data_IF_647410665402
#
_entry.id   IF_647410665402
#
_cell.length_a   1.000
_cell.length_b   1.000
_cell.length_c   1.000
_cell.angle_alpha   90.00
_cell.angle_beta   90.00
_cell.angle_gamma   90.00
#
_symmetry.space_group_name_H-M   'P 1'
#
loop_
_entity.id
_entity.type
_entity.pdbx_description
1 polymer ?
#
# COMPACT_ATOMS: atom_id res chain seq x y z
N UNK A 1 5.18 -8.47 -27.80
CA UNK A 1 4.14 -8.95 -27.08
C UNK A 1 3.03 -7.88 -26.65
N UNK A 2 2.34 -6.93 -27.63
CA UNK A 2 0.59 -6.13 -27.04
C UNK A 2 -0.22 -6.69 -27.00
N UNK A 3 -0.66 -5.78 -25.58
CA UNK A 3 -1.68 -6.97 -24.77
C UNK A 3 -2.52 -6.37 -25.65
N UNK A 4 -3.56 -7.24 -26.28
CA UNK A 4 -4.96 -6.78 -27.32
C UNK A 4 -6.05 -6.70 -25.98
N UNK A 5 -6.35 -5.03 -25.79
CA UNK A 5 -6.89 -4.87 -24.79
C UNK A 5 -8.70 -5.39 -24.93
N UNK A 6 -8.90 -5.99 -26.19
CA UNK A 6 -9.91 -6.68 -26.22
C UNK A 6 -10.54 -7.67 -25.79
N UNK A 7 -9.82 -8.01 -24.95
CA UNK A 7 -9.78 -9.44 -24.67
C UNK A 7 -10.17 -8.97 -22.80
N UNK A 8 -9.43 -8.18 -22.44
CA UNK A 8 -9.81 -7.74 -21.03
C UNK A 8 -11.32 -7.05 -20.94
N UNK A 9 -12.17 -6.73 -21.70
CA UNK A 9 -13.61 -6.40 -21.59
C UNK A 9 -14.04 -7.85 -21.43
N UNK A 10 -13.84 -8.66 -21.79
CA UNK A 10 -14.62 -9.80 -22.20
C UNK A 10 -14.30 -10.51 -20.43
N UNK A 11 -13.24 -10.36 -19.65
CA UNK A 11 -12.69 -11.40 -18.45
C UNK A 11 -13.87 -10.24 -17.54
N UNK A 12 -13.94 -9.01 -17.20
CA UNK A 12 -15.02 -8.18 -16.29
C UNK A 12 -16.03 -8.86 -16.65
N UNK A 13 -16.91 -9.10 -17.35
CA UNK A 13 -18.19 -9.90 -17.66
C UNK A 13 -17.98 -11.44 -16.38
N UNK A 14 -16.82 -12.01 -17.04
CA UNK A 14 -17.48 -13.47 -16.11
C UNK A 14 -17.13 -13.47 -14.60
N UNK A 15 -16.26 -12.05 -14.30
CA UNK A 15 -16.65 -12.35 -12.38
C UNK A 15 -17.78 -11.69 -11.76
N UNK A 16 -18.36 -10.92 -12.14
CA UNK A 16 -19.93 -10.69 -11.76
C UNK A 16 -20.63 -11.70 -11.17
N UNK A 17 -20.39 -12.69 -11.54
CA UNK A 17 -21.51 -13.90 -11.28
C UNK A 17 -21.35 -14.78 -10.21
N UNK A 18 -20.30 -14.51 -9.42
CA UNK A 18 -19.78 -15.37 -8.38
C UNK A 18 -20.13 -14.67 -7.02
N UNK A 19 -21.27 -14.16 -6.14
CA UNK A 19 -21.52 -13.55 -5.28
C UNK A 19 -21.30 -14.52 -4.29
N UNK A 20 -20.57 -14.31 -3.06
CA UNK A 20 -19.87 -15.11 -2.08
C UNK A 20 -21.27 -15.01 -0.86
N UNK A 21 -21.43 -16.40 0.01
CA UNK A 21 -22.79 -16.23 0.91
C UNK A 21 -21.77 -15.78 1.98
N UNK A 22 -21.78 -15.28 3.02
CA UNK A 22 -21.36 -15.58 4.27
C UNK A 22 -22.00 -16.63 5.35
N UNK A 23 -21.02 -17.44 5.27
CA UNK A 23 -20.86 -18.18 6.51
C UNK A 23 -20.36 -17.95 7.96
N UNK A 24 -21.59 -18.11 8.98
CA UNK A 24 -21.54 -17.20 10.02
C UNK A 24 -20.73 -18.16 11.05
N UNK A 25 -20.01 -17.94 11.18
CA UNK A 25 -19.11 -18.71 12.15
C UNK A 25 -18.45 -18.15 13.57
N UNK A 26 -19.52 -18.56 14.67
CA UNK A 26 -19.08 -17.64 15.92
C UNK A 26 -17.96 -17.81 16.44
N UNK A 27 -16.75 -17.78 16.46
CA UNK A 27 -15.22 -19.04 16.83
C UNK A 27 -15.04 -18.22 18.49
N UNK A 28 -15.00 -19.01 19.21
CA UNK A 28 -15.04 -18.99 20.55
C UNK A 28 -13.53 -18.73 21.03
N UNK A 29 -13.44 -17.37 21.71
CA UNK A 29 -12.16 -16.90 21.75
C UNK A 29 -12.44 -17.21 22.84
N UNK A 30 -11.18 -17.81 24.32
CA UNK A 30 -11.11 -18.23 25.62
C UNK A 30 -9.77 -18.40 25.96
N UNK A 31 -8.77 -19.09 24.77
CA UNK A 31 -8.08 -20.02 25.75
C UNK A 31 -6.80 -19.11 24.91
N UNK A 32 -6.42 -18.28 23.98
CA UNK A 32 -5.20 -17.49 24.23
C UNK A 32 -4.80 -16.19 25.01
N UNK A 33 -6.03 -15.67 25.93
CA UNK A 33 -6.13 -14.39 27.12
C UNK A 33 -5.11 -14.46 27.32
N UNK A 34 -4.22 -15.46 28.37
CA UNK A 34 -3.53 -14.82 29.27
C UNK A 34 -2.02 -14.57 28.94
N UNK A 35 -1.55 -15.17 27.42
CA UNK A 35 -0.17 -14.27 26.86
C UNK A 35 -0.10 -12.87 26.69
N UNK A 36 -0.56 -12.33 26.02
CA UNK A 36 -1.03 -11.28 25.85
C UNK A 36 -1.13 -10.00 26.69
N UNK A 37 -1.76 -10.39 27.65
CA UNK A 37 -2.30 -9.47 28.78
C UNK A 37 -0.58 -9.39 29.32
N UNK A 38 0.23 -10.08 29.71
CA UNK A 38 1.24 -10.28 30.27
C UNK A 38 2.39 -9.13 29.38
N UNK A 39 2.06 -9.40 28.01
CA UNK A 39 3.26 -8.11 27.01
C UNK A 39 2.48 -7.10 27.06
N UNK A 40 1.34 -7.15 27.09
CA UNK A 40 0.36 -5.65 27.38
C UNK A 40 1.34 -4.81 28.41
N UNK A 41 1.09 -5.31 29.57
CA UNK A 41 1.87 -4.97 30.79
C UNK A 41 2.84 -4.77 30.84
N UNK A 42 4.31 -5.47 30.52
CA UNK A 42 5.66 -5.34 30.57
C UNK A 42 5.58 -4.33 29.29
N UNK A 43 5.22 -3.84 28.33
CA UNK A 43 5.33 -3.38 27.34
C UNK A 43 4.86 -2.35 28.28
N UNK A 44 3.80 -1.60 28.94
CA UNK A 44 3.53 -0.44 29.56
C UNK A 44 4.61 -0.52 30.14
N UNK A 45 4.83 -0.67 31.32
CA UNK A 45 6.17 -0.86 31.87
C UNK A 45 7.14 -0.28 31.35
N UNK A 46 7.52 -0.65 30.36
CA UNK A 46 8.88 -0.36 29.91
C UNK A 46 8.39 1.40 29.04
N UNK A 47 7.69 1.31 28.66
CA UNK A 47 7.34 2.72 27.93
C UNK A 47 7.08 3.95 29.13
N UNK A 48 6.67 3.41 30.15
CA UNK A 48 6.25 4.06 31.35
C UNK A 48 7.75 4.90 31.49
N UNK A 49 8.62 3.63 31.87
CA UNK A 49 10.22 3.53 32.43
C UNK A 49 10.98 4.71 31.36
N UNK A 50 10.72 4.90 30.18
CA UNK A 50 11.50 5.37 28.70
C UNK A 50 10.78 6.57 28.50
N UNK A 51 10.14 7.49 29.24
CA UNK A 51 9.58 8.10 29.07
C UNK A 51 10.38 9.68 28.82
N UNK A 52 11.49 9.77 29.49
CA UNK A 52 12.41 10.78 29.48
C UNK A 52 13.71 10.36 28.86
N UNK A 53 13.86 9.28 28.11
CA UNK A 53 15.08 8.52 27.78
C UNK A 53 15.18 9.19 25.87
N UNK A 54 13.72 9.69 25.23
CA UNK A 54 13.74 9.64 24.12
C UNK A 54 12.94 8.47 23.36
N UNK A 55 12.62 8.75 21.92
CA UNK A 55 11.99 8.18 21.23
C UNK A 55 12.59 6.47 21.23
N UNK A 56 13.41 6.59 21.12
CA UNK A 56 14.16 5.84 20.49
C UNK A 56 14.02 4.30 21.59
N UNK A 57 14.24 4.37 22.75
CA UNK A 57 13.85 3.55 24.11
C UNK A 57 12.31 3.13 23.98
N UNK A 58 11.73 4.24 23.82
CA UNK A 58 9.99 4.03 23.65
C UNK A 58 9.76 2.62 22.76
N UNK A 59 10.74 2.97 21.20
CA UNK A 59 10.19 2.47 20.36
C UNK A 59 10.64 0.71 20.50
N UNK A 60 11.79 0.99 21.36
CA UNK A 60 12.83 -0.12 21.46
C UNK A 60 13.59 -0.49 20.67
N UNK A 61 14.21 0.89 19.71
CA UNK A 61 14.92 0.91 18.41
C UNK A 61 16.34 1.31 18.86
N UNK A 62 17.53 -0.05 17.83
CA UNK A 62 18.67 0.37 18.37
C UNK A 62 19.34 1.37 17.47
N UNK A 63 20.19 2.32 18.42
CA UNK A 63 20.47 3.44 18.26
C UNK A 63 21.73 3.77 16.88
N UNK A 64 22.32 2.57 16.44
CA UNK A 64 23.13 2.46 15.58
C UNK A 64 22.97 2.36 14.33
N UNK A 65 21.49 1.73 13.80
CA UNK A 65 20.97 1.76 12.67
C UNK A 65 19.52 2.02 12.63
N UNK A 66 18.78 3.09 12.75
CA UNK A 66 17.49 3.70 12.78
C UNK A 66 17.83 4.37 11.43
N UNK A 67 16.55 3.22 10.31
CA UNK A 67 15.88 3.53 8.90
C UNK A 67 14.21 3.70 9.27
N UNK A 68 13.80 4.45 8.43
CA UNK A 68 12.04 4.94 8.36
C UNK A 68 11.16 3.85 8.65
N UNK A 69 11.91 2.39 8.13
CA UNK A 69 10.90 1.25 8.22
C UNK A 69 10.94 0.67 9.40
N UNK A 70 11.67 0.72 10.15
CA UNK A 70 11.80 -0.01 11.66
C UNK A 70 11.42 0.94 12.80
N UNK A 71 11.42 2.06 12.30
CA UNK A 71 10.53 2.90 13.05
C UNK A 71 9.17 2.77 12.94
N UNK A 72 9.04 2.78 12.09
CA UNK A 72 7.24 2.31 11.55
C UNK A 72 6.76 1.68 11.67
N UNK A 73 7.52 -0.10 11.82
CA UNK A 73 7.68 -1.33 11.73
C UNK A 73 7.29 -0.93 13.41
N UNK A 74 8.27 -0.98 14.24
CA UNK A 74 8.34 -0.86 15.96
C UNK A 74 6.95 0.21 16.23
N UNK A 75 6.55 1.08 15.95
CA UNK A 75 5.48 1.79 15.80
C UNK A 75 3.94 0.97 15.71
N UNK A 76 3.86 0.54 14.68
CA UNK A 76 2.93 -0.23 14.24
C UNK A 76 2.71 -1.43 15.17
N UNK A 77 3.54 -2.37 15.37
CA UNK A 77 3.11 -3.29 16.81
C UNK A 77 3.23 -2.53 17.89
N UNK A 78 3.56 -1.08 18.23
CA UNK A 78 3.27 -1.24 19.17
C UNK A 78 1.99 -0.30 19.63
N UNK A 79 1.68 0.58 18.39
CA UNK A 79 0.20 0.86 18.27
C UNK A 79 -1.26 -0.35 17.82
N UNK A 80 -0.48 -1.64 17.43
CA UNK A 80 -1.86 -3.05 17.42
C UNK A 80 -2.15 -3.05 18.97
N UNK A 81 -0.38 -3.20 19.84
CA UNK A 81 -0.67 -3.41 21.34
C UNK A 81 -1.43 -2.91 22.01
N UNK A 82 -1.48 -1.59 21.99
CA UNK A 82 -2.12 -0.54 23.06
C UNK A 82 -3.32 0.37 22.15
N UNK A 83 -3.92 -0.43 20.87
CA UNK A 83 -4.61 0.49 20.71
C UNK A 83 -6.02 0.53 21.50
N UNK A 84 -6.23 1.92 21.65
CA UNK A 84 -7.66 2.27 22.35
C UNK A 84 -9.40 1.31 22.23
N UNK A 85 -8.99 1.09 21.03
CA UNK A 85 -9.83 0.37 20.81
C UNK A 85 -10.37 -1.17 20.93
N UNK A 86 -8.91 -1.86 21.52
CA UNK A 86 -8.76 -3.49 21.79
C UNK A 86 -8.91 -3.26 23.31
N UNK A 87 -8.76 -2.94 24.22
CA UNK A 87 -8.75 -3.02 25.90
C UNK A 87 -9.88 -2.15 26.29
N UNK A 88 -10.18 -0.78 25.94
CA UNK A 88 -11.01 0.01 26.40
C UNK A 88 -10.65 0.82 27.83
N UNK A 89 -9.20 0.99 27.91
CA UNK A 89 -8.57 0.80 28.93
C UNK A 89 -7.83 2.26 29.18
N UNK A 90 -7.98 3.32 30.24
CA UNK A 90 -7.55 4.93 29.88
C UNK A 90 -6.18 4.95 29.83
N UNK A 91 -5.66 3.76 30.80
CA UNK A 91 -4.26 3.62 30.68
C UNK A 91 -3.54 3.31 28.82
N UNK A 92 -4.09 2.47 28.34
CA UNK A 92 -3.22 2.50 27.01
C UNK A 92 -3.85 3.62 26.06
N UNK A 93 -4.89 4.15 26.04
CA UNK A 93 -5.22 5.54 25.78
C UNK A 93 -3.86 6.37 25.30
N UNK A 94 -3.52 6.69 27.04
CA UNK A 94 -2.25 7.75 27.07
C UNK A 94 -0.81 6.73 26.68
N UNK A 95 -1.05 5.63 26.67
CA UNK A 95 0.68 4.61 26.43
C UNK A 95 0.48 5.31 24.57
N UNK A 96 -0.77 4.89 23.95
CA UNK A 96 -0.83 5.13 22.33
C UNK A 96 -0.15 6.33 22.23
N UNK A 97 -0.86 7.45 23.07
CA UNK A 97 -0.14 9.20 22.74
C UNK A 97 1.21 9.15 22.86
N UNK A 98 1.84 8.50 23.79
CA UNK A 98 3.23 8.49 24.04
C UNK A 98 3.68 7.81 22.82
N UNK A 99 3.32 6.94 22.26
CA UNK A 99 3.84 6.17 21.28
C UNK A 99 3.90 6.85 19.93
N UNK A 100 2.66 7.08 19.68
CA UNK A 100 2.39 8.22 18.34
C UNK A 100 3.69 9.50 18.65
N UNK A 101 3.89 10.03 19.42
CA UNK A 101 4.63 11.13 19.55
C UNK A 101 5.90 10.59 19.44
N UNK A 102 6.25 9.62 20.01
CA UNK A 102 7.46 9.23 20.13
C UNK A 102 7.70 8.64 18.39
N UNK A 103 6.77 8.15 17.62
CA UNK A 103 6.88 7.84 16.21
C UNK A 103 7.32 8.94 15.31
N UNK A 104 6.34 10.49 16.15
CA UNK A 104 6.41 11.59 15.00
C UNK A 104 7.62 12.17 15.35
N UNK A 105 8.54 11.68 16.68
CA UNK A 105 9.55 12.57 16.59
C UNK A 105 10.92 11.39 16.20
N UNK A 106 10.45 10.29 15.65
CA UNK A 106 11.46 9.49 15.80
C UNK A 106 11.39 9.80 13.70
N UNK A 107 10.33 10.14 13.31
CA UNK A 107 10.07 9.98 12.06
C UNK A 107 10.52 11.35 11.29
N UNK A 108 10.46 12.56 11.91
CA UNK A 108 11.38 13.60 12.01
C UNK A 108 12.68 14.35 12.11
N UNK A 109 13.52 13.22 12.94
CA UNK A 109 14.73 12.77 13.25
C UNK A 109 15.30 12.13 12.04
N UNK A 110 14.56 10.96 11.54
CA UNK A 110 15.51 10.12 10.48
C UNK A 110 14.98 11.02 9.23
N UNK A 111 14.22 11.97 9.11
CA UNK A 111 13.89 12.60 7.96
C UNK A 111 15.07 13.78 7.59
N UNK A 112 15.40 14.03 8.59
CA UNK A 112 17.00 15.24 9.11
C UNK A 112 17.69 14.35 8.72
N UNK A 113 18.56 13.02 9.07
CA UNK A 113 19.43 11.98 9.08
C UNK A 113 19.58 11.99 7.51
N UNK A 114 18.53 11.99 7.16
CA UNK A 114 18.30 11.26 5.51
C UNK A 114 18.88 12.43 3.94
N UNK A 115 18.52 13.63 4.69
CA UNK A 115 18.21 14.92 4.05
C UNK A 115 19.67 15.14 4.11
N UNK A 116 20.62 15.63 5.37
CA UNK A 116 21.91 15.52 5.33
C UNK A 116 22.94 14.54 5.00
N UNK A 117 23.11 13.31 4.99
CA UNK A 117 23.29 12.18 4.03
C UNK A 117 23.16 12.41 2.43
N UNK A 118 22.25 12.49 1.93
CA UNK A 118 21.88 13.27 0.75
C UNK A 118 23.24 14.31 0.25
N UNK A 119 22.99 15.33 0.97
CA UNK A 119 24.20 16.24 0.89
C UNK A 119 25.54 15.75 1.04
N UNK A 120 25.90 15.10 1.69
CA UNK A 120 27.14 14.47 1.72
C UNK A 120 27.89 13.57 0.77
N UNK A 121 26.54 13.51 -0.55
CA UNK A 121 27.12 12.13 -1.27
C UNK A 121 27.20 10.37 -1.29
N UNK A 122 26.69 10.42 0.08
CA UNK A 122 26.82 8.96 0.97
C UNK A 122 25.29 8.66 0.48
N UNK A 123 25.68 8.01 -0.83
CA UNK A 123 24.43 7.03 -1.23
C UNK A 123 23.88 6.39 -0.24
N UNK A 124 22.73 7.07 -0.03
CA UNK A 124 21.68 6.20 1.52
C UNK A 124 21.62 4.74 0.73
N UNK A 125 22.19 3.35 1.71
CA UNK A 125 21.76 2.18 1.77
C UNK A 125 20.19 2.06 1.81
N UNK A 126 19.27 2.42 0.50
CA UNK A 126 18.32 1.83 0.44
C UNK A 126 18.00 0.57 1.15
N UNK A 127 16.26 0.25 1.67
CA UNK A 127 15.52 -0.77 2.42
C UNK A 127 16.55 -1.89 1.70
N UNK A 128 18.08 -1.70 2.07
CA UNK A 128 18.06 -3.62 1.59
C UNK A 128 16.92 -4.71 1.66
N UNK A 129 16.36 -5.26 0.77
CA UNK A 129 15.32 -6.17 0.68
C UNK A 129 16.12 -7.31 1.85
N UNK A 130 15.12 -7.77 2.94
CA UNK A 130 15.84 -8.20 4.12
C UNK A 130 15.96 -10.06 3.55
N UNK A 131 17.14 -10.19 3.11
CA UNK A 131 17.08 -11.68 2.92
C UNK A 131 16.01 -13.05 4.48
N UNK A 132 15.11 -12.10 4.76
CA UNK A 132 14.36 -12.91 5.64
C UNK A 132 13.23 -13.85 5.10
N UNK A 133 13.18 -14.50 4.26
CA UNK A 133 12.54 -15.76 4.69
C UNK A 133 11.26 -15.86 3.65
N UNK A 134 11.32 -16.70 3.08
CA UNK A 134 10.10 -17.38 2.10
C UNK A 134 9.43 -16.07 1.45
N UNK A 135 10.07 -15.90 0.09
CA UNK A 135 9.26 -15.54 -0.90
C UNK A 135 8.37 -16.66 -1.43
N UNK A 136 6.95 -16.65 -1.16
CA UNK A 136 6.18 -18.00 -1.66
C UNK A 136 6.78 -17.82 -3.80
N UNK A 137 7.17 -18.46 -4.29
CA UNK A 137 7.22 -18.98 -5.44
C UNK A 137 5.61 -19.11 -6.27
N UNK A 138 5.01 -18.19 -5.91
CA UNK A 138 3.42 -18.32 -6.10
C UNK A 138 3.37 -17.93 -7.97
N UNK A 139 3.15 -18.90 -8.96
CA UNK A 139 3.13 -19.03 -10.27
C UNK A 139 1.65 -19.37 -10.77
N UNK A 140 1.35 -18.68 -11.98
CA UNK A 140 0.10 -19.67 -12.86
C UNK A 140 -0.33 -20.90 -12.48
N UNK A 141 0.25 -22.07 -12.30
CA UNK A 141 0.20 -23.42 -11.63
C UNK A 141 0.10 -23.46 -10.37
N UNK A 142 0.17 -22.31 -9.64
CA UNK A 142 0.18 -23.14 -8.39
C UNK A 142 -1.41 -23.07 -7.22
N UNK A 143 -1.76 -24.15 -6.83
CA UNK A 143 -2.85 -25.33 -6.63
C UNK A 143 -3.46 -23.76 -5.97
N UNK A 144 -4.69 -23.56 -5.59
CA UNK A 144 -5.94 -22.89 -4.97
C UNK A 144 -5.62 -22.39 -3.23
N UNK A 145 -5.02 -23.83 -3.08
CA UNK A 145 -4.86 -24.13 -1.62
C UNK A 145 -3.77 -23.70 -1.10
N UNK A 146 -2.65 -23.52 -2.01
CA UNK A 146 -1.33 -22.98 -1.71
C UNK A 146 -1.35 -21.64 -1.63
N UNK A 147 -2.31 -20.80 -2.61
CA UNK A 147 -1.90 -19.52 -2.49
C UNK A 147 -3.27 -19.37 -1.68
N UNK A 148 -4.22 -19.47 -1.28
CA UNK A 148 -4.69 -19.12 -0.03
C UNK A 148 -3.90 -19.50 1.33
N UNK A 149 -3.56 -20.63 1.22
CA UNK A 149 -2.44 -20.47 2.58
C UNK A 149 -1.21 -19.48 2.68
N UNK A 150 -0.88 -19.00 1.52
CA UNK A 150 0.37 -17.76 1.46
C UNK A 150 -0.31 -16.29 1.63
N UNK A 151 -1.32 -16.05 1.45
CA UNK A 151 -2.26 -14.98 1.90
C UNK A 151 -2.89 -15.19 3.32
N UNK A 152 -3.19 -16.07 3.91
CA UNK A 152 -3.60 -16.25 4.99
C UNK A 152 -2.44 -16.58 6.19
N UNK A 153 -1.17 -16.60 5.79
CA UNK A 153 -0.06 -16.75 6.72
C UNK A 153 0.59 -15.32 6.57
N UNK A 154 0.84 -14.48 5.62
CA UNK A 154 0.70 -12.87 5.02
C UNK A 154 -0.09 -11.93 6.24
N UNK A 155 -1.18 -12.41 5.96
CA UNK A 155 -2.24 -11.95 6.77
C UNK A 155 -1.87 -11.57 8.46
N UNK A 156 -1.96 -13.12 8.83
CA UNK A 156 -0.87 -13.60 10.16
C UNK A 156 0.31 -12.77 10.71
N UNK A 157 1.25 -12.81 9.52
CA UNK A 157 2.52 -11.72 9.79
C UNK A 157 2.02 -10.15 9.65
N UNK A 158 1.20 -10.11 9.03
CA UNK A 158 0.89 -8.56 8.83
C UNK A 158 0.27 -7.92 10.76
N UNK A 159 -0.69 -8.96 11.01
CA UNK A 159 -1.43 -8.64 12.32
C UNK A 159 -0.02 -8.59 13.48
N UNK A 160 0.68 -9.71 12.93
CA UNK A 160 1.80 -9.46 14.24
C UNK A 160 3.06 -8.41 14.42
N UNK A 161 2.95 -7.67 12.81
CA UNK A 161 4.15 -7.03 12.45
C UNK A 161 5.11 -7.73 11.95
N UNK A 162 5.37 -8.70 11.66
CA UNK A 162 6.71 -9.24 11.05
C UNK A 162 6.45 -9.40 9.39
N UNK A 163 5.54 -8.49 8.55
CA UNK A 163 5.84 -8.18 7.37
C UNK A 163 7.12 -8.17 6.68
N UNK A 164 7.39 -8.29 5.35
CA UNK A 164 8.82 -7.91 4.99
C UNK A 164 8.49 -6.50 4.54
N UNK A 165 7.21 -6.07 3.73
CA UNK A 165 6.81 -4.97 2.93
C UNK A 165 5.74 -4.11 3.99
N UNK A 166 6.34 -3.19 4.65
CA UNK A 166 5.30 -2.27 5.07
C UNK A 166 4.49 -1.46 4.40
N UNK A 167 3.12 -1.51 4.49
CA UNK A 167 2.09 -0.71 2.98
C UNK A 167 2.68 0.59 3.02
N UNK A 168 3.03 1.77 3.98
CA UNK A 168 3.19 3.08 4.04
C UNK A 168 4.88 3.35 3.66
N UNK A 169 5.65 2.51 3.67
CA UNK A 169 7.25 2.11 3.34
C UNK A 169 7.24 1.70 1.56
N UNK A 170 5.95 1.79 0.65
CA UNK A 170 5.91 1.32 -0.71
C UNK A 170 5.82 2.88 -1.24
N UNK A 171 6.74 3.18 -2.42
CA UNK A 171 6.78 4.45 -2.60
C UNK A 171 5.64 4.78 -3.44
N UNK A 172 5.66 6.25 -3.05
CA UNK A 172 4.43 6.74 -4.05
C UNK A 172 4.66 7.39 -4.81
N UNK A 173 3.51 8.04 -6.33
CA UNK A 173 4.09 8.66 -7.23
C UNK A 173 2.71 9.55 -7.05
N UNK A 174 2.99 11.32 -8.04
CA UNK A 174 2.24 11.95 -8.15
C UNK A 174 1.49 11.86 -9.44
N UNK A 175 0.10 12.45 -9.56
CA UNK A 175 -0.76 12.05 -10.90
C UNK A 175 -0.10 12.76 -12.06
N UNK A 176 0.61 13.80 -11.82
CA UNK A 176 1.81 14.26 -12.89
C UNK A 176 2.53 13.32 -13.04
N UNK A 177 3.19 12.60 -12.74
CA UNK A 177 3.77 11.73 -12.79
C UNK A 177 3.50 10.41 -13.58
N UNK A 178 2.47 10.12 -12.92
CA UNK A 178 1.41 9.24 -13.10
C UNK A 178 0.92 9.02 -14.84
N UNK A 179 0.75 10.57 -15.21
CA UNK A 179 0.20 10.89 -16.31
C UNK A 179 1.36 10.79 -17.42
N UNK A 180 2.62 11.29 -17.04
CA UNK A 180 3.65 10.77 -18.08
C UNK A 180 4.25 9.32 -18.11
N UNK A 181 4.23 8.70 -16.77
CA UNK A 181 4.43 7.30 -17.18
C UNK A 181 2.97 6.52 -18.01
N UNK A 182 1.83 6.75 -18.17
CA UNK A 182 0.79 6.64 -19.23
C UNK A 182 0.68 6.75 -20.59
N UNK A 183 1.35 8.26 -20.80
CA UNK A 183 1.84 9.12 -22.18
C UNK A 183 2.78 7.84 -22.42
N UNK A 184 4.13 7.31 -21.90
CA UNK A 184 5.14 6.94 -22.50
C UNK A 184 4.69 5.12 -22.63
N UNK A 185 3.57 4.75 -22.05
CA UNK A 185 3.53 3.03 -22.19
C UNK A 185 4.30 2.66 -21.23
N UNK A 186 4.89 2.95 -20.11
CA UNK A 186 5.50 2.66 -18.86
C UNK A 186 5.53 1.86 -17.44
N UNK A 187 3.99 2.14 -17.50
CA UNK A 187 3.24 1.41 -15.95
C UNK A 187 1.93 0.88 -16.78
N UNK A 188 1.45 0.08 -15.90
CA UNK A 188 0.06 -0.48 -15.57
C UNK A 188 -0.72 0.00 -14.37
N UNK A 189 -1.65 0.55 -13.97
CA UNK A 189 -2.75 0.90 -12.84
C UNK A 189 -3.19 -0.01 -12.80
N UNK A 190 -3.64 -0.08 -10.99
CA UNK A 190 -3.88 -1.22 -10.40
C UNK A 190 -5.11 -0.37 -9.81
N UNK A 191 -6.92 -0.42 -10.00
CA UNK A 191 -7.85 -0.17 -9.29
C UNK A 191 -8.12 -1.67 -8.27
N UNK A 192 -7.52 -1.05 -6.70
CA UNK A 192 -7.73 -2.00 -5.73
C UNK A 192 -9.36 -1.33 -4.59
N UNK A 193 -9.54 -0.29 -5.37
CA UNK A 193 -11.07 -0.22 -4.71
C UNK A 193 -12.09 -1.35 -4.58
N UNK A 194 -12.93 -1.22 -3.53
CA UNK A 194 -14.01 -2.53 -3.44
C UNK A 194 -14.69 -2.49 -4.57
N UNK A 195 -15.49 -3.85 -4.76
CA UNK A 195 -16.77 -3.75 -6.23
C UNK A 195 -17.63 -2.73 -5.64
N UNK A 196 -18.19 -2.50 -4.39
CA UNK A 196 -19.31 -1.47 -4.47
C UNK A 196 -18.42 0.20 -4.81
N UNK A 197 -17.61 0.27 -4.36
CA UNK A 197 -16.96 1.55 -4.31
C UNK A 197 -16.51 1.85 -5.46
N UNK A 198 -16.41 0.76 -6.64
CA UNK A 198 -16.05 1.13 -8.27
C UNK A 198 -17.00 1.39 -8.67
N UNK A 199 -17.83 0.73 -8.07
CA UNK A 199 -19.05 0.65 -8.71
C UNK A 199 -20.59 1.54 -8.41
N UNK A 200 -19.97 2.46 -7.38
CA UNK A 200 -21.24 3.29 -7.19
C UNK A 200 -20.67 4.64 -7.06
N UNK A 201 -19.36 5.11 -6.75
CA UNK A 201 -18.73 6.23 -7.08
C UNK A 201 -18.66 6.30 -8.39
N UNK A 202 -19.33 6.91 -9.43
CA UNK A 202 -19.32 7.94 -10.75
C UNK A 202 -18.54 8.73 -10.74
N UNK A 203 -17.37 8.77 -10.10
CA UNK A 203 -15.80 9.76 -9.87
C UNK A 203 -15.48 9.42 -11.31
N UNK A 204 -15.70 10.62 -11.96
CA UNK A 204 -14.72 11.14 -13.21
C UNK A 204 -13.74 12.17 -12.96
N UNK A 205 -12.72 12.09 -13.60
CA UNK A 205 -12.14 11.05 -14.95
C UNK A 205 -11.85 10.11 -14.28
N UNK A 206 -11.75 8.57 -14.70
CA UNK A 206 -11.55 7.52 -14.40
C UNK A 206 -10.04 7.53 -14.74
N UNK A 207 -8.65 6.72 -13.85
CA UNK A 207 -7.42 6.49 -14.65
C UNK A 207 -7.80 5.43 -15.49
N UNK A 208 -7.13 6.01 -17.06
CA UNK A 208 -7.21 5.22 -18.06
C UNK A 208 -6.32 3.65 -17.93
N UNK A 209 -7.68 2.66 -18.42
CA UNK A 209 -6.81 1.49 -18.83
C UNK A 209 -6.38 0.40 -17.42
N UNK A 210 -6.99 1.26 -16.42
CA UNK A 210 -6.79 0.64 -15.03
C UNK A 210 -7.23 -0.44 -14.95
N UNK A 211 -6.59 -1.37 -14.72
CA UNK A 211 -6.91 -3.43 -14.11
C UNK A 211 -6.88 -3.29 -13.25
N UNK A 212 -8.58 -4.13 -13.09
CA UNK A 212 -9.13 -4.15 -11.57
C UNK A 212 -8.78 -5.35 -10.66
N UNK A 213 -8.10 -5.44 -9.17
CA UNK A 213 -7.95 -6.16 -8.78
C UNK A 213 -8.39 -5.48 -7.09
N UNK A 214 -9.48 -6.08 -6.94
CA UNK A 214 -10.11 -5.27 -5.35
C UNK A 214 -9.53 -6.31 -4.53
N UNK A 215 -9.21 -5.28 -3.42
CA UNK A 215 -8.36 -5.74 -2.16
C UNK A 215 -9.18 -6.82 -1.39
N UNK A 216 -10.13 -6.78 -1.13
CA UNK A 216 -11.34 -7.64 -1.07
C UNK A 216 -10.94 -9.39 -1.97
N UNK A 217 -11.17 -8.92 -3.39
CA UNK A 217 -10.73 -10.30 -4.46
C UNK A 217 -9.56 -11.11 -3.90
N UNK A 218 -8.18 -10.05 -4.00
CA UNK A 218 -6.96 -10.51 -3.82
C UNK A 218 -7.01 -11.09 -2.42
N UNK A 219 -7.81 -10.76 -1.35
CA UNK A 219 -7.70 -11.72 0.25
C UNK A 219 -8.48 -12.75 -0.24
N UNK A 220 -9.69 -13.03 -1.02
CA UNK A 220 -11.13 -13.89 -0.59
C UNK A 220 -10.41 -14.67 -1.81
N UNK A 221 -10.22 -14.68 -3.09
CA UNK A 221 -10.10 -15.11 -3.94
C UNK A 221 -9.06 -15.39 -5.10
N UNK A 222 -7.79 -14.93 -4.39
CA UNK A 222 -6.76 -15.14 -5.36
C UNK A 222 -6.60 -15.79 -6.59
N UNK A 223 -6.63 -17.26 -6.14
CA UNK A 223 -6.91 -18.28 -7.15
C UNK A 223 -7.37 -17.44 -8.38
N UNK A 224 -8.15 -16.60 -8.78
CA UNK A 224 -8.89 -16.45 -9.47
C UNK A 224 -8.42 -15.28 -10.52
N UNK A 225 -7.11 -14.89 -9.86
CA UNK A 225 -6.40 -13.51 -9.96
C UNK A 225 -5.07 -14.07 -10.78
N UNK A 226 -4.65 -15.47 -10.83
CA UNK A 226 -3.52 -15.63 -10.82
C UNK A 226 -2.93 -15.67 -12.23
N UNK A 227 -3.88 -15.48 -13.17
CA UNK A 227 -3.40 -15.63 -14.57
C UNK A 227 -3.02 -13.86 -14.75
N UNK A 228 -4.01 -13.06 -14.93
CA UNK A 228 -3.49 -11.36 -14.50
C UNK A 228 -2.12 -11.29 -14.05
N UNK A 229 -1.85 -11.39 -12.52
CA UNK A 229 -0.73 -11.04 -11.73
C UNK A 229 0.10 -12.19 -12.34
N UNK A 230 0.38 -13.18 -13.19
CA UNK A 230 1.25 -13.52 -13.71
C UNK A 230 1.59 -12.62 -15.28
N UNK A 231 1.02 -12.13 -15.91
CA UNK A 231 1.41 -11.42 -16.92
C UNK A 231 1.98 -9.92 -16.55
N UNK A 232 0.96 -9.44 -15.13
CA UNK A 232 1.41 -8.01 -14.85
C UNK A 232 3.37 -8.42 -14.64
N UNK A 233 3.16 -9.81 -13.46
CA UNK A 233 4.53 -9.56 -13.28
C UNK A 233 6.09 -10.14 -13.89
N UNK A 234 5.35 -10.71 -15.33
CA UNK A 234 6.42 -11.36 -16.21
C UNK A 234 6.47 -9.35 -17.27
N UNK A 235 5.64 -8.70 -16.66
CA UNK A 235 5.92 -6.98 -17.69
C UNK A 235 7.33 -6.62 -17.04
N UNK A 236 8.08 -5.76 -17.52
CA UNK A 236 8.84 -4.82 -17.28
C UNK A 236 8.55 -3.79 -16.90
N UNK A 237 7.03 -2.91 -16.44
CA UNK A 237 6.33 -2.02 -16.45
C UNK A 237 6.40 -1.69 -15.28
N UNK A 238 6.17 -0.48 -14.73
CA UNK A 238 5.75 0.59 -13.37
C UNK A 238 4.51 -0.33 -12.77
N UNK A 239 3.93 -0.54 -11.59
CA UNK A 239 3.20 -0.86 -11.29
C UNK A 239 2.27 -0.09 -10.15
N UNK A 240 1.58 0.46 -10.85
CA UNK A 240 0.93 1.69 -9.68
C UNK A 240 -0.42 1.55 -8.93
N UNK A 241 -0.37 1.17 -7.94
CA UNK A 241 -1.59 0.66 -7.36
C UNK A 241 -2.58 1.93 -6.33
N UNK A 242 -3.79 1.84 -6.99
CA UNK A 242 -4.81 2.81 -5.74
C UNK A 242 -5.72 2.79 -5.17
N UNK A 243 -6.20 3.52 -4.41
CA UNK A 243 -7.50 2.98 -4.20
C UNK A 243 -8.33 4.41 -4.13
N UNK A 244 -9.91 4.74 -3.46
CA UNK A 244 -10.50 5.73 -3.67
C UNK A 244 -9.45 6.91 -3.13
N UNK A 245 -9.10 6.85 -1.99
CA UNK A 245 -7.77 7.58 -1.07
C UNK A 245 -6.93 7.01 -0.50
N UNK A 246 -5.48 7.92 -1.47
CA UNK A 246 -4.14 7.45 -1.44
C UNK A 246 -3.83 7.51 0.57
N UNK A 247 -2.85 7.46 0.91
CA UNK A 247 -2.22 7.81 2.08
C UNK A 247 -1.57 6.37 2.81
N UNK A 248 -1.54 6.72 4.28
CA UNK A 248 -0.97 5.50 4.95
C UNK A 248 -2.47 4.27 5.21
N UNK A 249 -1.79 3.51 5.31
CA UNK A 249 -2.88 2.46 5.19
C UNK A 249 -3.72 1.63 5.01
N UNK A 250 -4.16 2.58 3.60
CA UNK A 250 -5.51 2.18 2.90
C UNK A 250 -4.85 1.02 1.91
N UNK A 251 -6.21 0.40 1.15
CA UNK A 251 -6.50 -0.30 0.62
C UNK A 251 -5.46 -0.60 -0.80
N UNK A 252 -4.96 0.25 -1.31
CA UNK A 252 -3.89 0.58 -2.17
C UNK A 252 -2.38 -0.14 -1.52
N UNK A 253 -1.73 0.33 -0.19
CA UNK A 253 -0.70 0.14 0.02
C UNK A 253 -1.10 -1.46 0.73
N UNK A 254 -2.07 -1.79 1.41
CA UNK A 254 -2.10 -3.68 1.37
C UNK A 254 -2.32 -4.49 0.52
N UNK A 255 -2.63 -4.03 -0.42
CA UNK A 255 -2.59 -4.24 -1.97
C UNK A 255 -0.94 -4.45 -2.57
N UNK A 256 -0.67 -3.25 -2.24
CA UNK A 256 0.90 -3.18 -2.92
C UNK A 256 1.79 -3.89 -1.81
N UNK A 257 1.75 -4.17 -0.70
CA UNK A 257 2.12 -5.44 -0.24
C UNK A 257 1.91 -6.55 -0.28
N UNK A 258 1.02 -7.31 -0.45
CA UNK A 258 0.90 -8.42 -0.69
C UNK A 258 1.06 -8.67 -2.12
N UNK A 259 1.13 -7.80 -3.46
CA UNK A 259 1.68 -8.40 -4.66
C UNK A 259 3.43 -8.49 -4.23
N UNK A 260 4.00 -7.75 -3.67
CA UNK A 260 5.35 -8.20 -3.72
C UNK A 260 5.50 -9.26 -2.22
N UNK A 261 5.49 -9.13 -1.35
CA UNK A 261 5.63 -10.07 -0.40
C UNK A 261 4.95 -11.96 -0.86
N UNK A 262 3.68 -12.11 -0.98
CA UNK A 262 3.09 -13.13 -1.57
C UNK A 262 2.92 -13.38 -3.34
N UNK A 263 2.91 -12.26 -3.95
CA UNK A 263 3.00 -12.97 -5.67
C UNK A 263 4.46 -12.49 -5.93
N UNK A 264 5.42 -12.52 -4.96
CA UNK A 264 6.87 -12.38 -5.14
C UNK A 264 7.12 -10.99 -6.77
N UNK A 265 6.62 -9.83 -6.66
CA UNK A 265 6.46 -8.45 -7.63
C UNK A 265 7.59 -7.84 -7.07
N UNK A 266 8.59 -7.31 -7.97
CA UNK A 266 9.66 -6.62 -7.42
C UNK A 266 9.26 -5.09 -6.91
N UNK A 267 9.65 -5.07 -5.61
CA UNK A 267 9.60 -3.93 -4.91
C UNK A 267 9.52 -2.48 -5.58
N UNK A 268 11.04 -2.61 -6.32
CA UNK A 268 10.70 -1.40 -7.28
C UNK A 268 10.65 -0.84 -8.56
N UNK A 269 9.34 -1.76 -8.48
CA UNK A 269 8.32 -1.43 -9.98
C UNK A 269 7.21 -1.40 -9.17
N UNK A 270 6.16 -1.61 -7.83
CA UNK A 270 5.17 -1.73 -7.37
C UNK A 270 5.44 0.26 -6.40
N UNK A 271 4.32 0.89 -6.90
CA UNK A 271 4.28 2.21 -6.49
C UNK A 271 2.68 2.60 -5.99
N UNK A 272 2.70 3.54 -5.34
CA UNK A 272 1.32 4.00 -4.64
C UNK A 272 0.50 5.36 -5.53
N UNK A 273 -0.56 5.26 -5.66
CA UNK A 273 -1.04 6.53 -6.06
C UNK A 273 -0.79 7.24 -4.89
N UNK A 274 -0.02 8.40 -4.95
CA UNK A 274 -0.48 9.61 -4.02
C UNK A 274 -1.85 10.47 -4.10
N UNK A 275 -2.15 10.54 -2.89
CA UNK A 275 -4.11 10.93 -2.73
C UNK A 275 -4.79 9.94 -3.39
N UNK A 276 -4.62 8.91 -4.14
CA UNK A 276 -5.20 7.96 -4.55
C UNK A 276 -5.76 8.37 -5.71
N UNK A 277 -7.13 7.92 -5.95
CA UNK A 277 -7.94 8.39 -7.15
C UNK A 277 -8.65 9.64 -6.82
N UNK A 278 -8.68 10.64 -5.90
CA UNK A 278 -8.81 11.94 -5.82
C UNK A 278 -8.05 12.92 -5.96
N UNK A 279 -6.36 12.59 -5.61
CA UNK A 279 -5.43 13.11 -6.37
C UNK A 279 -5.80 13.35 -8.22
N UNK A 280 -5.92 11.77 -8.26
CA UNK A 280 -5.80 12.05 -9.93
C UNK A 280 -6.95 12.90 -10.84
N UNK A 281 -8.14 12.47 -10.06
CA UNK A 281 -9.17 13.88 -10.19
C UNK A 281 -9.43 14.96 -10.31
N UNK A 282 -8.51 15.40 -9.37
CA UNK A 282 -8.21 16.76 -9.14
C UNK A 282 -6.49 17.34 -9.87
N UNK A 283 -6.25 16.30 -10.10
CA UNK A 283 -4.93 16.52 -11.28
C UNK A 283 -5.84 16.90 -12.90
N UNK A 284 -6.15 16.12 -12.99
CA UNK A 284 -6.46 15.61 -14.14
C UNK A 284 -8.00 17.49 -14.80
N UNK A 285 -9.01 16.96 -13.63
CA UNK A 285 -9.75 18.42 -13.75
C UNK A 285 -8.80 19.52 -13.96
N UNK A 286 -8.16 20.01 -13.17
CA UNK A 286 -7.09 20.93 -13.09
C UNK A 286 -6.46 21.14 -14.32
N UNK A 287 -5.80 20.24 -15.17
CA UNK A 287 -5.20 19.89 -16.35
C UNK A 287 -5.79 20.55 -17.69
N UNK A 288 -7.08 19.77 -17.48
CA UNK A 288 -8.48 20.18 -18.49
C UNK A 288 -8.54 21.76 -18.28
N UNK A 289 -8.66 22.14 -17.23
CA UNK A 289 -8.76 23.89 -16.90
C UNK A 289 -7.68 24.75 -17.44
N UNK A 290 -6.37 24.37 -17.33
CA UNK A 290 -5.19 25.21 -18.25
C UNK A 290 -5.36 24.89 -19.70
N UNK A 291 -5.58 23.23 -19.95
CA UNK A 291 -5.82 23.51 -21.71
C UNK A 291 -6.87 24.10 -22.38
N UNK A 292 -7.98 24.50 -21.44
CA UNK A 292 -9.19 25.34 -22.25
C UNK A 292 -8.76 26.92 -22.04
N UNK A 293 -7.90 26.96 -20.78
CA UNK A 293 -7.27 28.61 -21.02
C UNK A 293 -6.44 29.18 -21.89
N UNK A 294 -5.04 27.85 -22.11
CA UNK A 294 -4.17 28.10 -23.34
C UNK A 294 -4.88 27.53 -24.68
N UNK A 295 -5.98 26.72 -24.87
CA UNK A 295 -6.30 26.90 -25.69
C UNK A 295 -7.11 28.51 -25.96
N UNK A 296 -7.95 29.35 -25.57
CA UNK A 296 -8.40 30.42 -25.62
C UNK A 296 -7.34 31.42 -25.71
N UNK A 297 -6.28 31.44 -25.46
CA UNK A 297 -5.30 32.54 -25.39
C UNK A 297 -4.27 32.32 -26.41
N UNK A 298 -3.76 30.90 -27.38
CA UNK A 298 -2.89 30.68 -28.18
C UNK A 298 -3.86 30.32 -29.41
N UNK A 299 -4.95 30.35 -29.53
CA UNK A 299 -5.66 29.71 -30.53
C UNK A 299 -5.36 28.27 -31.02
N UNK A 300 -6.07 27.86 -32.33
CA UNK A 300 -6.25 26.61 -33.15
C UNK A 300 -4.71 26.21 -33.37
N UNK A 301 -3.80 26.89 -33.42
CA UNK A 301 -2.47 26.57 -33.78
C UNK A 301 -1.61 25.82 -32.83
N UNK A 302 -2.23 25.77 -31.87
CA UNK A 302 -1.46 25.38 -30.99
C UNK A 302 -1.61 23.33 -30.44
N UNK A 303 -2.65 23.31 -31.08
CA UNK A 303 -3.07 21.71 -31.10
C UNK A 303 -1.72 20.58 -31.15
N UNK A 304 -0.76 21.27 -32.20
CA UNK A 304 0.86 20.46 -31.96
C UNK A 304 1.64 20.07 -30.99
N UNK A 305 1.58 20.84 -30.15
CA UNK A 305 2.50 21.57 -29.09
C UNK A 305 2.02 20.62 -27.93
N UNK A 306 0.85 20.43 -27.45
CA UNK A 306 -0.28 19.82 -26.32
C UNK A 306 -0.62 18.37 -26.68
N UNK A 307 0.00 17.37 -27.20
CA UNK A 307 -0.57 15.89 -27.28
C UNK A 307 -0.35 15.08 -26.31
N UNK A 308 0.55 16.16 -25.07
CA UNK A 308 0.34 15.01 -23.68
C UNK A 308 -0.95 14.94 -22.90
N UNK A 309 -2.17 14.94 -23.39
CA UNK A 309 -3.51 14.95 -22.34
C UNK A 309 -4.18 14.21 -23.70
N UNK A 310 -4.23 13.52 -24.93
CA UNK A 310 -4.95 12.67 -25.13
C UNK A 310 -4.98 11.09 -24.38
N UNK A 311 -5.12 11.83 -22.75
CA UNK A 311 -4.95 10.45 -21.85
C UNK A 311 -6.34 10.33 -20.83
N UNK A 312 -6.47 12.11 -20.99
CA UNK A 312 -8.47 12.10 -20.29
C UNK A 312 -9.68 11.82 -21.31
#
# INVERSE_FOLDING_TARGET
MSWDFDELDSLEASRASQAFVPSGVEHSRSVLAGGQELEIERSRRRIQASMHEGWQKILDLNLHKTDSASVRKAYHSLALLHHPDKSGSHADVEIFKIVHKAYTDAVAEVSLQESTSLRAGVRSAGCRPSDHGKKWPLGSSSSKELVRAAVDEWEHDYDEGNVNSVPDCIPEVEAVELASWLQAGKCVVVDCREAMEAKYERRKPLIPKALRIGFGDLRALPHTLLDDLSQLRRSDFHIVVFSTHGGTSGNCGMCAALLIDVFGFDASRVWRLEEGLDGWIAWATWAEAVQGLLWITLGPRAKHCFRLVGIV
#
